data_IF_890538603041
#
_entry.id   IF_890538603041
#
_cell.length_a   1.000
_cell.length_b   1.000
_cell.length_c   1.000
_cell.angle_alpha   90.00
_cell.angle_beta   90.00
_cell.angle_gamma   90.00
#
_symmetry.space_group_name_H-M   'P 1'
#
loop_
_entity.id
_entity.type
_entity.pdbx_description
1 polymer ?
#
# COMPACT_ATOMS: atom_id res chain seq x y z
N UNK A 1 23.47 67.64 41.76
CA UNK A 1 24.10 65.94 41.70
C UNK A 1 22.93 65.14 41.66
N UNK A 2 22.08 65.03 42.78
CA UNK A 2 21.33 63.68 43.17
C UNK A 2 20.25 63.70 42.87
N UNK A 3 19.76 64.08 41.15
CA UNK A 3 18.21 63.79 40.80
C UNK A 3 18.86 62.94 39.54
N UNK A 4 20.13 63.06 38.81
CA UNK A 4 20.56 62.19 37.78
C UNK A 4 20.73 60.19 38.15
N UNK A 5 20.85 60.10 39.75
CA UNK A 5 20.75 58.74 39.94
C UNK A 5 19.61 58.13 39.86
N UNK A 6 18.44 58.90 40.26
CA UNK A 6 17.08 58.11 40.59
C UNK A 6 15.88 58.23 38.95
N UNK A 7 16.81 58.73 37.93
CA UNK A 7 16.30 58.65 36.57
C UNK A 7 16.97 57.29 36.10
N UNK A 8 18.25 57.07 36.51
CA UNK A 8 18.67 55.75 35.78
C UNK A 8 18.21 54.21 36.90
N UNK A 9 18.05 54.84 38.08
CA UNK A 9 17.39 53.34 38.59
C UNK A 9 16.07 53.29 38.25
N UNK A 10 15.00 54.26 37.85
CA UNK A 10 13.56 54.58 37.26
C UNK A 10 13.63 53.53 35.92
N UNK A 11 14.52 53.94 34.64
CA UNK A 11 14.93 53.92 33.65
C UNK A 11 15.35 51.62 34.06
N UNK A 12 16.50 51.99 34.55
CA UNK A 12 16.70 50.08 34.78
C UNK A 12 15.44 49.05 35.16
N UNK A 13 14.67 49.63 35.73
CA UNK A 13 13.54 49.31 36.36
C UNK A 13 12.52 48.88 35.42
N UNK A 14 11.87 49.79 34.48
CA UNK A 14 10.77 50.13 32.92
C UNK A 14 11.42 48.62 32.36
N UNK A 15 13.22 49.05 31.81
CA UNK A 15 13.66 47.79 31.22
C UNK A 15 13.72 46.32 31.34
N UNK A 16 13.81 46.53 32.79
CA UNK A 16 13.67 45.19 33.30
C UNK A 16 11.90 44.63 33.37
N UNK A 17 10.68 45.26 33.32
CA UNK A 17 9.63 45.04 33.51
C UNK A 17 9.08 44.84 32.27
N UNK A 18 9.72 45.18 31.13
CA UNK A 18 9.76 45.12 29.15
C UNK A 18 10.22 43.99 29.27
N UNK A 19 11.27 43.46 29.24
CA UNK A 19 11.57 42.28 29.34
C UNK A 19 11.25 40.55 29.80
N UNK A 20 10.03 41.21 30.88
CA UNK A 20 9.21 39.66 31.69
C UNK A 20 8.08 39.34 30.44
N UNK A 21 7.47 40.59 29.75
CA UNK A 21 6.30 40.45 28.89
C UNK A 21 6.41 39.75 27.49
N UNK A 22 7.32 39.47 27.75
CA UNK A 22 7.64 38.29 26.62
C UNK A 22 6.55 37.29 26.58
N UNK A 23 5.38 36.91 25.72
CA UNK A 23 4.90 35.61 25.88
C UNK A 23 5.92 34.37 25.90
N UNK A 24 6.48 33.34 26.12
CA UNK A 24 6.82 32.30 26.12
C UNK A 24 6.32 31.80 24.68
N UNK A 25 7.41 31.66 23.51
CA UNK A 25 7.15 31.22 22.28
C UNK A 25 6.70 29.77 22.53
N UNK A 26 5.33 29.27 22.22
CA UNK A 26 4.85 28.09 22.18
C UNK A 26 5.97 27.60 21.20
N UNK A 27 6.68 26.73 21.58
CA UNK A 27 7.18 25.98 20.22
C UNK A 27 6.29 24.91 20.15
N UNK A 28 5.07 25.01 19.15
CA UNK A 28 4.12 24.24 18.65
C UNK A 28 4.99 23.00 18.06
N UNK A 29 5.36 22.14 18.89
CA UNK A 29 5.49 20.34 18.90
C UNK A 29 4.79 20.55 17.22
N UNK A 30 5.76 20.40 16.14
CA UNK A 30 5.47 19.88 14.88
C UNK A 30 4.83 18.35 15.33
N UNK A 31 3.55 17.82 15.04
CA UNK A 31 3.32 16.38 15.64
C UNK A 31 4.03 15.98 13.76
N UNK A 32 5.13 14.99 14.12
CA UNK A 32 6.22 14.71 13.17
C UNK A 32 5.41 13.09 12.86
N UNK A 33 5.07 13.20 11.69
CA UNK A 33 4.56 12.54 10.99
C UNK A 33 4.96 11.11 10.95
N UNK A 34 4.92 9.83 11.66
CA UNK A 34 5.56 8.97 11.61
C UNK A 34 5.26 8.02 10.12
N UNK A 35 6.17 7.32 9.93
CA UNK A 35 5.62 5.88 8.66
C UNK A 35 4.66 5.39 9.22
N UNK A 36 4.80 4.88 10.45
CA UNK A 36 3.75 3.74 11.69
C UNK A 36 1.89 4.46 11.09
N UNK A 37 2.08 5.86 11.67
CA UNK A 37 1.27 6.43 11.67
C UNK A 37 0.76 6.84 9.83
N UNK A 38 1.52 6.99 9.63
CA UNK A 38 1.10 7.44 7.66
C UNK A 38 0.23 6.32 7.21
N UNK A 39 1.19 5.13 7.60
CA UNK A 39 0.81 3.54 6.88
C UNK A 39 -0.77 3.41 7.90
N UNK A 40 -0.89 3.56 8.76
CA UNK A 40 -2.71 3.54 9.69
C UNK A 40 -3.41 4.38 8.92
N UNK A 41 -2.86 5.36 8.42
CA UNK A 41 -4.16 6.20 7.56
C UNK A 41 -4.14 5.84 6.43
N UNK A 42 -3.27 5.63 5.20
CA UNK A 42 -3.72 4.43 4.30
C UNK A 42 -4.17 3.33 4.60
N UNK A 43 -4.21 2.36 5.50
CA UNK A 43 -4.66 1.54 5.56
C UNK A 43 -6.44 1.53 6.08
N UNK A 44 -6.66 2.48 6.82
CA UNK A 44 -8.32 3.51 7.05
C UNK A 44 -8.47 3.95 5.92
N UNK A 45 -7.96 4.50 5.17
CA UNK A 45 -8.50 4.75 3.86
C UNK A 45 -8.74 3.70 2.91
N UNK A 46 -8.44 2.66 2.91
CA UNK A 46 -8.66 1.48 2.17
C UNK A 46 -9.58 0.95 2.90
N UNK A 47 -10.13 0.96 4.30
CA UNK A 47 -10.98 0.34 4.70
C UNK A 47 -12.42 1.34 4.47
N UNK A 48 -12.59 2.60 4.00
CA UNK A 48 -13.72 3.17 3.24
C UNK A 48 -14.19 2.39 1.84
N UNK A 49 -13.46 2.19 0.97
CA UNK A 49 -13.35 1.41 -0.09
C UNK A 49 -13.91 0.05 -0.30
N UNK A 50 -15.55 0.41 -0.80
CA UNK A 50 -16.05 -0.80 -0.74
C UNK A 50 -16.06 -1.94 -1.89
N UNK A 51 -15.44 -0.53 -3.23
CA UNK A 51 -15.25 -1.32 -4.52
C UNK A 51 -14.05 -0.05 -5.05
N UNK A 52 -13.51 -0.83 -5.85
CA UNK A 52 -12.70 -0.23 -7.09
C UNK A 52 -12.04 -0.97 -8.00
N UNK A 53 -12.21 0.24 -9.32
CA UNK A 53 -11.30 -0.25 -10.42
C UNK A 53 -9.78 0.36 -10.57
N UNK A 54 -8.89 -0.24 -11.86
CA UNK A 54 -8.02 0.62 -11.75
C UNK A 54 -7.04 -0.26 -13.11
N UNK A 55 -6.18 0.58 -13.63
CA UNK A 55 -4.78 0.08 -14.59
C UNK A 55 -4.37 -0.41 -13.85
N UNK A 56 -3.90 -1.80 -14.10
CA UNK A 56 -2.73 -2.39 -13.54
C UNK A 56 -1.27 -2.62 -14.44
N UNK A 57 -0.03 -2.27 -14.11
CA UNK A 57 0.99 -2.61 -15.22
C UNK A 57 2.01 -3.34 -13.79
N UNK A 58 2.47 -4.60 -14.38
CA UNK A 58 3.18 -5.36 -13.13
C UNK A 58 4.52 -5.93 -14.50
N UNK A 59 5.62 -5.61 -13.93
CA UNK A 59 6.36 -5.32 -14.18
C UNK A 59 7.72 -5.90 -13.72
N UNK A 60 8.51 -7.45 -14.12
CA UNK A 60 9.19 -8.71 -13.29
C UNK A 60 10.61 -8.88 -15.32
N UNK A 61 11.22 -8.05 -14.29
CA UNK A 61 12.46 -8.14 -15.44
C UNK A 61 12.40 -7.20 -16.53
N UNK A 62 12.51 -8.26 -17.80
CA UNK A 62 11.85 -7.71 -19.25
C UNK A 62 10.57 -8.49 -19.42
N UNK A 63 9.88 -8.71 -19.15
CA UNK A 63 8.31 -8.80 -18.74
C UNK A 63 7.51 -7.80 -18.14
N UNK A 64 6.53 -7.57 -19.20
CA UNK A 64 5.14 -6.59 -18.50
C UNK A 64 4.19 -7.15 -18.82
N UNK A 65 2.94 -7.04 -17.90
CA UNK A 65 1.74 -7.53 -17.84
C UNK A 65 0.77 -6.72 -17.86
N UNK A 66 0.15 -6.33 -18.52
CA UNK A 66 -0.76 -5.52 -18.48
C UNK A 66 -2.67 -5.75 -17.88
N UNK A 67 -3.06 -5.29 -17.13
CA UNK A 67 -4.73 -5.35 -17.45
C UNK A 67 -5.72 -4.29 -16.39
N UNK A 68 -6.67 -4.80 -16.08
CA UNK A 68 -7.70 -4.24 -15.20
C UNK A 68 -7.99 -5.09 -14.02
N UNK A 69 -7.93 -4.35 -12.83
CA UNK A 69 -7.79 -5.02 -12.08
C UNK A 69 -9.45 -4.60 -11.44
N UNK A 70 -10.50 -5.46 -10.18
CA UNK A 70 -11.46 -4.89 -9.97
C UNK A 70 -11.26 -5.45 -8.56
N UNK A 71 -11.79 -4.45 -7.46
CA UNK A 71 -11.63 -5.44 -6.28
C UNK A 71 -13.07 -4.86 -5.82
N UNK A 72 -13.28 -5.88 -4.70
CA UNK A 72 -14.59 -5.78 -3.72
C UNK A 72 -14.43 -6.10 -2.78
N UNK A 73 -14.35 -5.17 -1.45
CA UNK A 73 -14.12 -5.61 -0.13
C UNK A 73 -15.61 -7.11 0.39
N UNK A 74 -15.15 -7.80 1.14
CA UNK A 74 -13.51 -7.48 2.08
C UNK A 74 -12.48 -8.82 1.22
N UNK A 75 -12.85 -9.50 0.15
CA UNK A 75 -11.86 -10.24 -0.16
C UNK A 75 -12.50 -10.75 -1.89
N UNK A 76 -13.02 -9.69 -2.47
CA UNK A 76 -13.11 -10.23 -3.84
C UNK A 76 -12.15 -9.70 -4.56
N UNK A 77 -11.26 -10.14 -5.78
CA UNK A 77 -10.26 -9.24 -6.38
C UNK A 77 -10.52 -10.36 -7.90
N UNK A 78 -10.50 -9.71 -8.94
CA UNK A 78 -10.38 -10.08 -10.12
C UNK A 78 -9.31 -8.98 -11.25
N UNK A 79 -8.53 -9.66 -11.86
CA UNK A 79 -7.53 -8.90 -13.31
C UNK A 79 -8.19 -9.35 -14.11
N UNK A 80 -8.24 -8.85 -15.26
CA UNK A 80 -8.68 -8.97 -16.74
C UNK A 80 -7.21 -8.95 -17.37
N UNK A 81 -6.56 -9.41 -17.44
CA UNK A 81 -5.45 -8.79 -18.41
C UNK A 81 -5.42 -8.79 -19.80
N UNK A 82 -4.91 -7.50 -20.10
CA UNK A 82 -4.96 -6.96 -22.21
C UNK A 82 -3.41 -7.27 -22.50
N UNK A 83 -2.53 -7.75 -21.74
CA UNK A 83 -1.35 -8.25 -22.43
C UNK A 83 -0.34 -8.95 -20.74
N UNK A 84 -0.31 -10.60 -21.09
CA UNK A 84 -1.14 -11.42 -22.41
C UNK A 84 -2.02 -11.18 -22.15
N UNK A 85 -3.14 -11.27 -23.43
CA UNK A 85 -4.53 -11.29 -24.25
C UNK A 85 -5.39 -12.34 -23.08
N UNK A 86 -6.66 -12.39 -22.68
CA UNK A 86 -7.58 -13.06 -22.29
C UNK A 86 -7.01 -13.86 -20.79
N UNK A 87 -6.16 -13.49 -20.09
CA UNK A 87 -5.59 -14.25 -18.81
C UNK A 87 -6.50 -13.70 -18.10
N UNK A 88 -6.85 -14.45 -16.93
CA UNK A 88 -7.73 -13.97 -16.18
C UNK A 88 -7.26 -14.36 -15.03
N UNK A 89 -7.50 -13.54 -13.67
CA UNK A 89 -7.12 -13.86 -12.44
C UNK A 89 -7.97 -13.68 -11.78
N UNK A 90 -8.59 -14.67 -11.10
CA UNK A 90 -9.60 -14.21 -9.77
C UNK A 90 -9.14 -14.51 -8.48
N UNK A 91 -9.85 -13.72 -7.29
CA UNK A 91 -9.77 -14.16 -6.22
C UNK A 91 -10.52 -13.81 -5.53
N UNK A 92 -11.11 -15.48 -4.37
CA UNK A 92 -12.01 -15.31 -3.53
C UNK A 92 -12.12 -15.46 -2.22
N UNK A 93 -12.80 -15.77 -1.30
CA UNK A 93 -12.84 -16.49 0.01
C UNK A 93 -12.14 -17.35 0.43
N UNK A 94 -12.00 -18.49 -0.84
CA UNK A 94 -12.18 -19.56 -0.78
C UNK A 94 -10.92 -20.25 -1.85
N UNK A 95 -11.07 -19.17 -2.93
CA UNK A 95 -9.86 -19.66 -3.65
C UNK A 95 -8.93 -18.78 -4.85
N UNK A 96 -8.13 -18.79 -5.39
CA UNK A 96 -7.51 -18.20 -6.35
C UNK A 96 -7.71 -19.07 -7.58
N UNK A 97 -8.01 -18.40 -8.27
CA UNK A 97 -8.13 -19.09 -9.80
C UNK A 97 -7.07 -18.30 -11.35
N UNK A 98 -6.03 -18.76 -11.69
CA UNK A 98 -5.67 -18.00 -12.76
C UNK A 98 -5.99 -18.83 -14.22
N UNK A 99 -6.55 -18.32 -15.05
CA UNK A 99 -6.30 -18.79 -16.44
C UNK A 99 -5.60 -18.66 -17.34
N UNK A 100 -5.01 -19.31 -18.12
CA UNK A 100 -3.91 -19.31 -19.09
C UNK A 100 -4.62 -19.76 -20.21
N UNK A 101 -5.29 -19.00 -21.63
CA UNK A 101 -6.25 -19.27 -22.34
C UNK A 101 -5.12 -20.09 -23.34
N UNK A 102 -3.84 -19.51 -23.72
CA UNK A 102 -2.62 -19.77 -24.73
C UNK A 102 -2.47 -21.68 -24.51
N UNK A 103 -2.62 -21.50 -22.78
CA UNK A 103 -1.85 -23.17 -22.38
C UNK A 103 -3.16 -23.75 -22.24
N UNK A 104 -4.23 -23.26 -22.39
CA UNK A 104 -5.71 -24.16 -21.77
C UNK A 104 -5.70 -24.64 -20.74
N UNK A 105 -5.42 -23.90 -19.90
CA UNK A 105 -5.19 -24.10 -18.36
C UNK A 105 -5.49 -23.17 -17.49
N UNK A 106 -6.16 -24.30 -16.36
CA UNK A 106 -6.72 -23.53 -15.38
C UNK A 106 -6.42 -23.85 -13.83
N UNK A 107 -5.22 -22.98 -13.12
CA UNK A 107 -4.78 -23.05 -11.74
C UNK A 107 -5.64 -22.63 -10.81
N UNK A 108 -5.86 -23.67 -10.10
CA UNK A 108 -6.66 -23.28 -9.03
C UNK A 108 -5.59 -23.31 -7.71
N UNK A 109 -5.76 -22.74 -6.78
CA UNK A 109 -5.36 -22.54 -5.29
C UNK A 109 -6.14 -22.63 -4.34
N UNK A 110 -6.66 -23.70 -3.64
CA UNK A 110 -7.07 -23.58 -2.29
C UNK A 110 -7.00 -22.93 -1.47
N UNK A 111 -7.72 -21.40 -0.65
CA UNK A 111 -7.23 -20.58 0.39
C UNK A 111 -7.90 -20.99 1.62
N UNK A 112 -6.87 -21.51 2.36
CA UNK A 112 -7.43 -22.23 3.97
C UNK A 112 -7.84 -20.80 4.60
N UNK A 113 -8.31 -21.26 5.57
CA UNK A 113 -9.33 -20.03 5.84
C UNK A 113 -8.09 -19.12 7.24
N UNK A 114 -7.76 -18.59 6.45
CA UNK A 114 -6.57 -17.36 6.97
C UNK A 114 -5.32 -17.30 6.46
N UNK A 115 -5.35 -18.11 5.05
CA UNK A 115 -4.38 -17.88 3.82
C UNK A 115 -4.15 -16.51 3.70
N UNK A 116 -3.30 -15.39 3.76
CA UNK A 116 -3.30 -14.40 2.89
C UNK A 116 -2.66 -13.97 2.03
N UNK A 117 -3.52 -14.47 0.61
CA UNK A 117 -3.28 -13.98 -0.76
C UNK A 117 -3.04 -12.68 -0.69
N UNK A 118 -1.36 -13.00 -1.47
CA UNK A 118 -0.45 -11.48 -1.12
C UNK A 118 -0.92 -10.41 -1.99
N UNK A 119 -1.54 -10.42 -3.21
CA UNK A 119 -1.52 -9.57 -3.58
C UNK A 119 -3.45 -8.97 -3.46
N UNK A 120 -4.52 -10.08 -3.08
CA UNK A 120 -5.58 -9.34 -2.47
C UNK A 120 -5.85 -9.39 -1.62
N UNK A 121 -5.12 -9.17 -0.76
CA UNK A 121 -4.31 -9.02 1.07
C UNK A 121 -4.03 -7.41 0.48
N UNK A 122 -3.11 -7.43 -0.06
CA UNK A 122 -2.39 -5.79 -0.14
C UNK A 122 -3.29 -4.55 -0.65
N UNK A 123 -4.20 -4.71 -1.61
CA UNK A 123 -5.76 -4.05 -1.73
C UNK A 123 -6.52 -3.95 -0.90
N UNK A 124 -6.66 -4.76 0.21
CA UNK A 124 -7.61 -4.04 1.36
C UNK A 124 -6.76 -3.66 2.67
N UNK A 125 -7.96 -3.42 3.40
CA UNK A 125 -7.89 -2.39 5.11
C UNK A 125 -6.90 -3.75 6.12
N UNK A 126 -7.49 -5.15 5.46
CA UNK A 126 -6.93 -6.57 6.13
C UNK A 126 -5.65 -6.63 5.53
N UNK A 127 -5.31 -6.81 4.68
CA UNK A 127 -4.27 -6.93 3.93
C UNK A 127 -3.32 -6.29 4.86
N UNK A 128 -3.17 -4.58 4.49
CA UNK A 128 -1.93 -3.56 4.82
C UNK A 128 -2.16 -4.24 6.38
N UNK A 129 -2.85 -4.12 7.24
CA UNK A 129 -2.73 -4.29 8.52
C UNK A 129 -2.26 -5.63 9.00
N UNK A 130 -2.19 -6.86 8.22
CA UNK A 130 -1.07 -7.53 7.78
C UNK A 130 0.18 -7.52 7.39
N UNK A 131 0.27 -6.34 6.80
CA UNK A 131 1.72 -6.46 5.97
C UNK A 131 2.17 -5.38 7.35
N UNK A 132 1.36 -4.75 8.13
CA UNK A 132 2.05 -3.88 9.28
C UNK A 132 2.67 -4.98 10.33
N UNK A 133 2.16 -5.98 10.45
CA UNK A 133 2.22 -6.78 11.57
C UNK A 133 3.65 -8.32 11.39
N UNK A 134 3.58 -8.02 9.88
CA UNK A 134 4.70 -8.92 9.41
C UNK A 134 6.16 -8.16 9.04
N UNK A 135 5.99 -6.62 8.79
CA UNK A 135 6.84 -5.63 8.52
C UNK A 135 6.90 -4.52 9.19
N UNK A 136 8.79 -4.30 9.48
CA UNK A 136 8.53 -2.63 10.06
C UNK A 136 8.38 -1.76 8.93
N UNK A 137 7.95 -0.53 9.47
CA UNK A 137 7.66 0.43 8.36
C UNK A 137 8.53 1.79 8.81
N UNK A 138 9.14 2.54 7.73
CA UNK A 138 9.53 3.63 7.62
C UNK A 138 9.49 4.69 6.31
N UNK A 139 9.47 5.77 6.69
CA UNK A 139 9.81 6.24 5.19
C UNK A 139 10.71 5.92 4.10
N UNK A 140 10.84 6.01 3.03
CA UNK A 140 11.95 5.47 1.99
C UNK A 140 13.00 6.94 2.23
N UNK A 141 12.21 7.85 1.99
CA UNK A 141 12.94 9.29 1.83
C UNK A 141 12.78 10.46 2.31
N UNK A 142 11.64 10.14 3.58
CA UNK A 142 11.24 10.87 4.76
C UNK A 142 9.89 11.40 4.41
N UNK A 143 9.40 11.99 5.26
CA UNK A 143 7.75 12.34 5.46
C UNK A 143 7.23 13.15 4.02
N UNK A 144 7.70 14.21 3.89
CA UNK A 144 8.09 14.68 2.78
C UNK A 144 6.76 14.03 1.49
N UNK A 145 6.15 14.83 0.43
CA UNK A 145 5.43 14.33 -0.85
C UNK A 145 7.01 14.61 -1.64
N UNK A 146 7.10 13.32 -2.30
CA UNK A 146 8.38 13.45 -3.22
C UNK A 146 7.36 13.07 -4.78
N UNK A 147 7.97 13.17 -6.38
CA UNK A 147 7.76 12.70 -7.39
C UNK A 147 7.85 11.56 -7.61
N UNK A 148 6.88 10.30 -7.69
CA UNK A 148 7.08 9.13 -8.28
C UNK A 148 8.11 9.00 -9.38
N UNK A 149 8.71 9.96 -9.92
CA UNK A 149 9.70 9.69 -10.92
C UNK A 149 10.26 10.82 -11.60
N UNK A 150 11.73 11.28 -11.59
CA UNK A 150 12.00 12.32 -11.72
C UNK A 150 11.27 13.47 -12.43
N UNK A 151 10.59 12.72 -13.37
CA UNK A 151 9.59 13.82 -14.33
C UNK A 151 8.16 13.79 -14.45
N UNK A 152 7.97 12.95 -12.86
CA UNK A 152 6.69 12.88 -12.63
C UNK A 152 5.81 13.93 -12.16
N UNK A 153 4.65 14.46 -12.29
CA UNK A 153 3.91 15.56 -11.41
C UNK A 153 3.06 14.86 -10.69
N UNK A 154 3.23 13.72 -10.80
CA UNK A 154 2.50 12.39 -9.33
C UNK A 154 3.37 12.51 -8.58
N UNK A 155 2.60 13.27 -6.92
CA UNK A 155 3.50 13.53 -5.67
C UNK A 155 3.31 12.09 -5.39
N UNK A 156 4.27 11.42 -4.24
CA UNK A 156 3.97 10.34 -3.54
C UNK A 156 4.51 10.58 -2.64
N UNK A 157 4.11 9.88 -1.12
CA UNK A 157 5.19 9.11 -0.13
C UNK A 157 5.40 8.10 -0.38
N UNK A 158 7.00 7.81 0.12
CA UNK A 158 7.24 6.62 -0.16
C UNK A 158 7.62 5.95 1.24
N UNK A 159 7.07 4.92 1.37
CA UNK A 159 6.94 3.83 2.80
C UNK A 159 8.59 2.39 2.41
N UNK A 160 8.74 1.83 2.57
CA UNK A 160 9.39 1.27 3.23
C UNK A 160 9.43 -0.01 4.10
N UNK A 161 8.65 -0.85 3.75
CA UNK A 161 8.47 -2.41 4.75
C UNK A 161 9.51 -3.25 4.07
N UNK A 162 9.75 -3.70 5.22
CA UNK A 162 11.26 -4.71 5.54
C UNK A 162 10.67 -6.16 7.13
N UNK A 163 10.76 -7.23 6.05
CA UNK A 163 10.70 -8.12 7.13
C UNK A 163 10.93 -7.87 8.44
N UNK A 164 9.85 -8.50 9.63
CA UNK A 164 10.11 -8.60 10.94
C UNK A 164 11.08 -9.64 11.18
N UNK A 165 10.56 -10.51 10.40
CA UNK A 165 11.21 -12.53 10.26
C UNK A 165 11.24 -13.08 9.28
N UNK A 166 12.21 -13.53 8.77
CA UNK A 166 12.43 -14.06 7.11
C UNK A 166 11.31 -14.87 7.00
N UNK A 167 10.28 -14.53 5.76
CA UNK A 167 9.36 -15.73 5.28
C UNK A 167 9.31 -15.71 4.06
N UNK A 168 7.93 -16.24 3.27
CA UNK A 168 7.78 -16.05 2.24
C UNK A 168 7.57 -15.05 1.82
N UNK A 169 7.24 -15.05 0.39
CA UNK A 169 7.03 -13.54 -0.41
C UNK A 169 8.47 -12.50 -0.07
N UNK A 170 7.81 -11.13 -0.36
CA UNK A 170 9.05 -10.41 -0.82
C UNK A 170 9.41 -9.61 0.64
N UNK A 171 10.79 -9.74 0.89
CA UNK A 171 11.67 -9.68 2.01
C UNK A 171 11.85 -8.15 2.22
N UNK A 172 11.41 -7.37 1.62
CA UNK A 172 11.43 -5.76 1.05
C UNK A 172 9.66 -5.27 0.10
N UNK A 173 9.23 -4.52 0.44
CA UNK A 173 8.07 -3.57 0.01
C UNK A 173 8.51 -1.84 -0.08
N UNK A 174 8.33 -1.42 -1.28
CA UNK A 174 8.54 -0.11 -1.50
C UNK A 174 6.93 0.29 -2.07
N UNK A 175 6.73 0.98 -1.02
CA UNK A 175 4.55 1.40 -1.51
C UNK A 175 4.97 3.09 -1.81
N UNK A 176 3.99 3.21 -2.84
CA UNK A 176 4.43 4.99 -3.18
C UNK A 176 3.23 5.43 -3.18
N UNK A 177 2.23 6.10 -2.17
CA UNK A 177 1.13 6.53 -2.03
C UNK A 177 0.97 7.90 -2.38
N UNK A 178 -0.04 8.72 -2.93
CA UNK A 178 -0.18 9.65 -3.46
C UNK A 178 -1.13 10.35 -2.67
N UNK A 179 -1.49 11.75 -2.61
CA UNK A 179 -2.28 12.72 -2.00
C UNK A 179 -3.80 12.12 -1.59
N UNK A 180 -4.25 11.39 -2.20
CA UNK A 180 -5.51 10.67 -1.68
C UNK A 180 -5.55 9.60 -1.19
N UNK A 181 -4.09 9.15 -0.58
CA UNK A 181 -3.92 7.62 -0.04
C UNK A 181 -4.17 6.63 -0.39
N UNK A 182 -4.08 6.89 -1.80
CA UNK A 182 -4.05 5.66 -3.03
C UNK A 182 -2.69 4.95 -3.36
N UNK A 183 -2.59 3.89 -3.18
CA UNK A 183 -1.31 3.42 -3.67
C UNK A 183 -1.17 3.55 -4.96
N UNK A 184 -0.31 4.27 -5.37
CA UNK A 184 -0.02 4.10 -6.91
C UNK A 184 1.48 3.47 -7.53
N UNK A 185 2.25 2.88 -6.60
CA UNK A 185 3.06 1.78 -7.03
C UNK A 185 3.09 1.19 -5.79
N UNK A 186 3.87 -0.37 -6.05
CA UNK A 186 4.22 -0.96 -4.79
C UNK A 186 5.39 -1.97 -5.82
N UNK A 187 6.44 -1.92 -5.10
CA UNK A 187 7.99 -2.33 -5.75
C UNK A 187 8.55 -3.87 -4.78
N UNK A 188 7.82 -5.18 -5.32
CA UNK A 188 8.52 -6.14 -4.01
C UNK A 188 9.98 -6.58 -4.17
N UNK A 189 10.60 -6.79 -3.26
CA UNK A 189 12.02 -7.55 -3.53
C UNK A 189 11.91 -9.35 -3.05
N UNK A 190 11.79 -10.11 -3.66
CA UNK A 190 12.38 -11.53 -2.57
C UNK A 190 12.79 -12.12 -1.94
N UNK A 191 12.92 -12.61 -1.59
CA UNK A 191 14.29 -13.29 -0.77
C UNK A 191 15.18 -13.73 -1.60
N UNK A 192 15.24 -14.32 -3.07
CA UNK A 192 16.15 -14.68 -4.15
C UNK A 192 16.34 -13.17 -4.78
N UNK A 193 16.39 -12.04 -4.51
CA UNK A 193 16.38 -10.24 -5.15
C UNK A 193 15.70 -10.27 -6.33
N UNK A 194 14.88 -11.37 -6.70
CA UNK A 194 13.96 -10.63 -7.76
C UNK A 194 13.00 -9.70 -7.59
N UNK A 195 12.85 -8.80 -8.25
CA UNK A 195 12.17 -7.60 -8.33
C UNK A 195 10.87 -7.66 -9.03
N UNK A 196 10.01 -7.45 -8.67
CA UNK A 196 8.50 -7.20 -9.09
C UNK A 196 7.62 -5.64 -8.46
N UNK A 197 7.69 -4.59 -9.50
CA UNK A 197 6.74 -3.96 -9.91
C UNK A 197 5.31 -3.84 -10.34
N UNK A 198 4.28 -2.88 -9.08
CA UNK A 198 3.27 -2.93 -9.98
C UNK A 198 2.53 -1.63 -9.77
N UNK A 199 2.28 -0.99 -10.69
CA UNK A 199 1.44 0.63 -11.40
C UNK A 199 0.38 0.15 -11.07
N UNK A 200 -0.53 1.18 -10.58
CA UNK A 200 -1.95 1.44 -10.42
C UNK A 200 -2.31 2.50 -11.21
N UNK A 201 -2.78 2.74 -12.29
CA UNK A 201 -3.55 3.92 -12.52
C UNK A 201 -4.56 4.18 -12.92
N UNK A 202 -5.19 5.21 -12.97
CA UNK A 202 -6.99 5.50 -13.29
C UNK A 202 -7.73 4.57 -12.22
N UNK A 203 -7.33 5.22 -10.95
CA UNK A 203 -8.38 4.48 -10.00
C UNK A 203 -9.69 4.74 -10.04
N UNK A 204 -10.78 4.29 -9.94
CA UNK A 204 -12.03 4.44 -9.39
C UNK A 204 -12.64 4.13 -8.66
N UNK A 205 -12.92 4.41 -7.30
CA UNK A 205 -13.52 4.12 -6.20
C UNK A 205 -14.74 3.93 -5.82
N UNK A 206 -15.60 3.36 -5.14
CA UNK A 206 -16.97 3.09 -4.68
C UNK A 206 -17.83 2.87 -5.68
N UNK A 207 -17.65 2.76 -7.33
CA UNK A 207 -18.83 2.53 -8.54
C UNK A 207 -19.58 1.46 -8.32
N UNK A 208 -19.99 0.81 -7.60
CA UNK A 208 -20.74 -0.44 -7.20
C UNK A 208 -20.58 -1.56 -8.00
N UNK A 209 -19.64 -1.80 -7.95
CA UNK A 209 -19.21 -3.30 -8.84
C UNK A 209 -20.11 -4.83 -8.34
N UNK A 210 -20.78 -5.21 -9.15
CA UNK A 210 -22.16 -5.99 -9.30
C UNK A 210 -20.61 -7.46 -9.12
N UNK A 211 -21.33 -8.41 -7.65
CA UNK A 211 -20.29 -9.54 -7.01
C UNK A 211 -20.29 -10.55 -8.62
N UNK A 212 -21.05 -10.80 -9.83
CA UNK A 212 -20.97 -11.45 -10.81
C UNK A 212 -19.94 -11.03 -11.52
N UNK A 213 -19.52 -9.77 -11.47
CA UNK A 213 -18.19 -9.77 -12.50
C UNK A 213 -16.79 -10.72 -12.09
N UNK A 214 -17.01 -10.74 -10.23
CA UNK A 214 -16.14 -12.01 -9.70
C UNK A 214 -16.49 -13.23 -9.74
N UNK A 215 -17.38 -13.32 -10.71
CA UNK A 215 -17.67 -15.08 -11.52
C UNK A 215 -16.68 -15.75 -12.20
N UNK A 216 -16.20 -16.31 -12.17
CA UNK A 216 -15.60 -17.23 -13.70
C UNK A 216 -15.59 -18.43 -13.84
N UNK A 217 -16.36 -18.74 -15.14
CA UNK A 217 -17.00 -19.88 -15.56
C UNK A 217 -15.68 -20.81 -16.44
N UNK A 218 -15.30 -21.52 -15.91
CA UNK A 218 -14.20 -22.27 -16.29
C UNK A 218 -14.27 -23.20 -17.89
N UNK A 219 -13.93 -22.64 -18.58
CA UNK A 219 -13.92 -23.44 -20.43
C UNK A 219 -14.09 -24.73 -19.83
N UNK A 220 -15.09 -25.98 -20.39
CA UNK A 220 -14.87 -27.37 -20.14
C UNK A 220 -13.56 -28.14 -20.99
N UNK A 221 -13.13 -27.42 -21.86
CA UNK A 221 -11.85 -28.06 -22.27
C UNK A 221 -10.53 -27.38 -22.14
N UNK A 222 -10.69 -26.82 -20.48
CA UNK A 222 -8.91 -26.38 -19.79
C UNK A 222 -8.55 -27.42 -19.02
N UNK A 223 -7.71 -28.07 -19.13
CA UNK A 223 -6.67 -28.52 -18.23
C UNK A 223 -6.45 -27.67 -16.90
N UNK A 224 -7.16 -28.67 -15.35
CA UNK A 224 -6.57 -28.18 -14.30
C UNK A 224 -6.16 -28.71 -13.81
N UNK A 225 -5.03 -27.35 -12.98
CA UNK A 225 -3.92 -27.65 -12.26
C UNK A 225 -4.54 -27.46 -10.43
N UNK A 226 -4.70 -28.30 -10.07
CA UNK A 226 -5.12 -27.87 -8.72
C UNK A 226 -3.80 -27.45 -7.28
N UNK A 227 -3.96 -26.95 -6.20
CA UNK A 227 -3.08 -26.61 -5.21
C UNK A 227 -1.51 -26.57 -5.86
N UNK A 228 -1.33 -25.43 -7.09
CA UNK A 228 -0.01 -25.13 -7.44
C UNK A 228 0.77 -24.37 -7.23
N UNK A 229 0.52 -23.79 -5.78
CA UNK A 229 1.25 -22.70 -4.77
C UNK A 229 2.13 -23.42 -3.63
N UNK A 230 1.02 -24.42 -3.09
CA UNK A 230 0.75 -25.45 -1.90
C UNK A 230 0.03 -26.08 -1.31
N UNK A 231 0.15 -27.45 -0.90
CA UNK A 231 -0.77 -28.50 -0.45
C UNK A 231 -1.42 -27.47 0.88
N UNK A 232 -2.98 -27.42 0.85
CA UNK A 232 -3.88 -27.03 1.74
C UNK A 232 -3.32 -27.06 2.88
N UNK A 233 -3.22 -28.65 3.05
CA UNK A 233 -3.26 -29.17 4.71
C UNK A 233 -1.62 -29.41 5.22
N UNK A 234 0.03 -28.75 4.28
CA UNK A 234 1.43 -28.78 4.60
C UNK A 234 1.54 -27.10 5.80
N UNK A 235 -0.24 -27.01 6.59
CA UNK A 235 0.36 -25.97 7.37
C UNK A 235 0.09 -26.14 8.67
N UNK A 236 -0.14 -27.33 9.32
CA UNK A 236 -0.42 -27.87 10.76
C UNK A 236 0.43 -28.98 11.24
N UNK A 237 2.08 -28.85 11.37
CA UNK A 237 2.81 -28.88 12.16
C UNK A 237 3.88 -27.93 12.78
#
# INVERSE_FOLDING_TARGET
MKYRNEYRKLAGAVVAVLLMCLPPASAAAQDILTAEQYFDAVSEKYGTIEDYTAQITITHGETTMEGTVFYKAPNLMRINFTNPEEQVLVVNDEQLMLHLPVHHVVMRQELGSGSNTGLAGMASKKGLQLLKRSYSVAFLEGPEPIPLEEESDIMVRKLKLVWRTPGQGFRQIEMSVNQNMMIRRMVGLTGDYERFQFDFTDIQINQGIPDTRFEFDEPPSAYRIDNFLFEPNSQSQ
#
